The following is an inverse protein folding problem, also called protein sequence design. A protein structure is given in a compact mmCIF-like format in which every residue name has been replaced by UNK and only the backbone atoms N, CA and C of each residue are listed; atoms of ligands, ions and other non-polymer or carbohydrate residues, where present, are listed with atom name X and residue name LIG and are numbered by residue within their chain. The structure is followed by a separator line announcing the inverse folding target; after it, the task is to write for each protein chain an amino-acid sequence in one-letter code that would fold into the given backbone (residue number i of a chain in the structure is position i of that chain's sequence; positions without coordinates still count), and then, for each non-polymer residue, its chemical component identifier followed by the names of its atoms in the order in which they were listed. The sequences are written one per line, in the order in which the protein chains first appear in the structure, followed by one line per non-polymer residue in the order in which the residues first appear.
data_IF_132801045858
#
_entry.id   IF_132801045858
#
_cell.length_a   1.000
_cell.length_b   1.000
_cell.length_c   1.000
_cell.angle_alpha   90.00
_cell.angle_beta   90.00
_cell.angle_gamma   90.00
#
_symmetry.space_group_name_H-M   'P 1'
#
loop_
_entity.id
_entity.type
_entity.pdbx_description
1 polymer ?
#
# COMPACT_ATOMS: atom_id res chain seq x y z
N UNK A 1 26.48 3.88 12.88
CA UNK A 1 25.51 3.54 11.53
C UNK A 1 24.69 3.89 10.83
N UNK A 2 24.10 4.65 9.78
CA UNK A 2 23.02 4.58 9.63
C UNK A 2 21.71 3.83 9.32
N UNK A 3 20.77 3.99 10.49
CA UNK A 3 19.91 2.89 10.16
C UNK A 3 19.17 2.87 8.77
N UNK A 4 19.49 1.48 8.15
CA UNK A 4 18.74 1.41 7.06
C UNK A 4 17.09 1.67 6.84
N UNK A 5 16.47 2.27 6.21
CA UNK A 5 14.88 2.97 6.65
C UNK A 5 14.26 3.30 5.43
N UNK A 6 13.23 3.20 4.97
CA UNK A 6 12.09 3.30 3.89
C UNK A 6 11.80 4.61 4.56
N UNK A 7 12.01 5.67 4.32
CA UNK A 7 11.72 7.32 5.08
C UNK A 7 11.59 8.32 3.91
N UNK A 8 11.22 9.62 4.67
CA UNK A 8 10.68 10.43 3.28
C UNK A 8 12.09 11.03 2.40
N UNK A 9 12.90 10.23 2.78
CA UNK A 9 13.50 11.25 2.09
C UNK A 9 14.03 9.58 0.80
N UNK A 10 14.42 8.75 1.51
CA UNK A 10 13.89 7.48 0.13
C UNK A 10 12.72 7.58 -0.41
N UNK A 11 11.38 7.56 -0.25
CA UNK A 11 10.23 8.17 -1.02
C UNK A 11 10.29 9.04 -1.65
N UNK A 12 11.14 10.55 -1.67
CA UNK A 12 11.51 11.48 -2.03
C UNK A 12 11.88 11.19 -3.27
N UNK A 13 13.21 10.00 -3.43
CA UNK A 13 13.55 10.09 -4.72
C UNK A 13 13.26 8.92 -5.48
N UNK A 14 12.75 7.56 -4.92
CA UNK A 14 11.60 7.17 -5.64
C UNK A 14 11.10 7.59 -6.48
N UNK A 15 9.79 8.54 -5.88
CA UNK A 15 8.97 9.36 -6.52
C UNK A 15 9.57 9.74 -7.99
N UNK A 16 10.50 11.13 -7.88
CA UNK A 16 11.28 11.19 -8.51
C UNK A 16 11.81 10.51 -10.07
N UNK A 17 12.53 9.43 -9.24
CA UNK A 17 12.81 8.27 -10.43
C UNK A 17 11.43 7.55 -11.40
N UNK A 18 10.58 7.13 -10.59
CA UNK A 18 9.36 6.95 -11.10
C UNK A 18 8.63 7.60 -12.18
N UNK A 19 8.45 9.18 -11.46
CA UNK A 19 7.73 9.68 -12.52
C UNK A 19 8.53 10.07 -13.56
N UNK A 20 9.81 10.36 -13.81
CA UNK A 20 10.92 10.29 -14.86
C UNK A 20 10.95 9.14 -15.74
N UNK A 21 10.87 8.08 -14.81
CA UNK A 21 11.18 6.66 -15.70
C UNK A 21 9.87 6.29 -16.48
N UNK A 22 8.83 6.51 -15.82
CA UNK A 22 6.79 5.97 -16.23
C UNK A 22 6.23 6.96 -16.67
N UNK A 23 6.20 8.22 -16.78
CA UNK A 23 5.90 9.56 -16.77
C UNK A 23 4.60 9.84 -15.67
N UNK A 24 4.31 10.86 -15.72
CA UNK A 24 3.03 11.67 -14.98
C UNK A 24 2.13 10.85 -14.83
N UNK A 25 0.99 11.56 -14.01
CA UNK A 25 -0.25 11.04 -14.44
C UNK A 25 -0.46 10.18 -13.02
N UNK A 26 -1.80 9.74 -13.34
CA UNK A 26 -2.36 8.72 -12.20
C UNK A 26 -2.27 7.13 -12.48
N UNK A 27 -1.95 7.06 -13.94
CA UNK A 27 -1.35 5.51 -14.09
C UNK A 27 -2.24 4.42 -13.66
N UNK A 28 -3.70 4.53 -12.98
CA UNK A 28 -3.82 3.79 -12.21
C UNK A 28 -4.21 2.42 -12.35
N UNK A 29 -4.96 2.04 -13.83
CA UNK A 29 -4.97 1.04 -14.32
C UNK A 29 -3.81 0.59 -14.73
N UNK A 30 -2.38 0.63 -15.26
CA UNK A 30 -1.91 0.37 -15.51
C UNK A 30 -1.00 -0.34 -13.86
N UNK A 31 -0.85 0.42 -13.20
CA UNK A 31 -0.11 0.33 -11.65
C UNK A 31 -0.91 -0.89 -11.62
N UNK A 32 -2.38 -1.20 -11.49
CA UNK A 32 -3.33 -2.52 -11.31
C UNK A 32 -2.36 -3.66 -12.11
N UNK A 33 -2.93 -3.39 -13.14
CA UNK A 33 -2.33 -4.69 -13.67
C UNK A 33 -1.11 -5.08 -13.87
N UNK A 34 -0.13 -4.31 -13.61
CA UNK A 34 1.49 -4.38 -13.02
C UNK A 34 1.30 -5.28 -11.48
N UNK A 35 0.60 -5.05 -11.15
CA UNK A 35 0.33 -5.56 -9.23
C UNK A 35 -0.13 -7.03 -9.74
N UNK A 36 -0.64 -7.24 -10.75
CA UNK A 36 -1.64 -8.38 -11.43
C UNK A 36 -0.92 -9.49 -12.09
N UNK A 37 0.57 -9.09 -12.74
CA UNK A 37 1.51 -9.36 -12.91
C UNK A 37 2.54 -10.57 -12.01
N UNK A 38 2.79 -9.18 -11.13
CA UNK A 38 3.51 -9.45 -10.10
C UNK A 38 3.02 -10.69 -9.23
N UNK A 39 1.96 -10.60 -8.84
CA UNK A 39 1.10 -11.89 -7.86
C UNK A 39 1.07 -13.09 -9.24
N UNK A 40 1.23 -13.11 -10.45
CA UNK A 40 1.34 -14.47 -10.92
C UNK A 40 3.02 -14.68 -10.42
N UNK A 41 3.88 -13.66 -10.46
CA UNK A 41 4.85 -14.07 -10.52
C UNK A 41 5.49 -14.86 -8.72
N UNK A 42 4.56 -14.33 -7.81
CA UNK A 42 4.57 -14.73 -6.68
C UNK A 42 4.07 -16.23 -6.54
N UNK A 43 3.18 -16.11 -7.48
CA UNK A 43 2.27 -17.98 -7.65
C UNK A 43 3.39 -18.87 -8.46
N UNK A 44 4.23 -18.50 -9.21
CA UNK A 44 5.44 -19.32 -9.54
C UNK A 44 6.29 -19.63 -8.96
N UNK A 45 6.90 -18.11 -8.16
CA UNK A 45 7.99 -18.64 -6.86
C UNK A 45 7.40 -17.64 -5.70
N UNK A 46 7.14 -18.28 -4.84
CA UNK A 46 6.47 -17.29 -3.31
C UNK A 46 7.66 -17.25 -2.40
N UNK A 47 8.55 -17.54 -2.83
CA UNK A 47 10.12 -17.91 -1.55
C UNK A 47 10.97 -16.33 -2.66
N UNK A 48 11.06 -15.92 -4.15
CA UNK A 48 11.48 -14.93 -4.25
C UNK A 48 11.55 -13.91 -3.82
N UNK A 49 11.90 -13.00 -2.60
CA UNK A 49 11.71 -11.72 -2.23
C UNK A 49 11.59 -10.38 -2.84
N UNK A 50 12.38 -10.54 -4.42
CA UNK A 50 12.10 -9.56 -5.18
C UNK A 50 10.29 -9.35 -5.43
N UNK A 51 9.85 -10.28 -5.56
CA UNK A 51 8.84 -10.00 -6.50
C UNK A 51 7.31 -9.87 -5.19
N UNK A 52 7.99 -10.23 -3.81
CA UNK A 52 6.64 -9.15 -2.90
C UNK A 52 7.56 -7.93 -2.77
N UNK A 53 8.78 -7.45 -2.70
CA UNK A 53 9.00 -5.97 -2.83
C UNK A 53 8.51 -5.42 -4.13
N UNK A 54 8.19 -5.96 -5.25
CA UNK A 54 7.63 -5.02 -6.37
C UNK A 54 6.46 -4.81 -5.54
N UNK A 55 5.56 -6.15 -5.53
CA UNK A 55 3.99 -4.92 -4.82
C UNK A 55 4.30 -4.00 -3.57
N UNK A 56 5.43 -3.87 -3.22
CA UNK A 56 5.47 -2.64 -2.01
C UNK A 56 5.78 -1.39 -2.79
N UNK A 57 6.38 -1.58 -3.54
CA UNK A 57 7.08 -0.44 -4.68
C UNK A 57 6.18 -0.12 -5.25
N UNK A 58 5.06 -0.78 -5.88
CA UNK A 58 4.06 -0.64 -7.02
C UNK A 58 2.90 0.02 -5.78
N UNK A 59 2.77 -0.27 -4.80
CA UNK A 59 1.65 0.30 -3.56
C UNK A 59 1.81 1.97 -3.31
N UNK A 60 3.36 2.02 -3.38
CA UNK A 60 4.14 3.40 -2.79
C UNK A 60 3.48 4.03 -4.74
N UNK A 61 4.00 3.48 -5.07
CA UNK A 61 3.78 4.44 -6.63
C UNK A 61 2.17 4.25 -6.92
N UNK A 62 1.78 3.81 -6.60
CA UNK A 62 -0.02 4.10 -6.25
C UNK A 62 -0.66 5.26 -5.45
N UNK A 63 0.41 5.10 -3.95
CA UNK A 63 -0.18 6.76 -3.31
C UNK A 63 0.64 8.01 -3.65
N UNK A 64 1.88 7.66 -4.28
CA UNK A 64 2.63 8.71 -4.80
C UNK A 64 1.96 9.41 -6.03
N UNK A 65 1.02 8.46 -6.93
CA UNK A 65 -0.04 8.81 -8.22
C UNK A 65 -0.89 9.74 -7.66
N UNK A 66 -1.33 9.48 -6.73
CA UNK A 66 -2.80 10.18 -6.09
C UNK A 66 -2.52 11.59 -5.60
N UNK A 67 -1.10 12.26 -5.29
CA UNK A 67 -0.32 13.24 -5.26
C UNK A 67 0.16 13.30 -3.69
N UNK A 68 -0.13 12.20 -2.64
CA UNK A 68 0.72 11.94 -1.52
C UNK A 68 1.77 12.47 -1.88
N UNK A 69 2.50 13.11 -0.39
CA UNK A 69 3.99 13.44 -0.06
C UNK A 69 4.66 12.25 0.34
N UNK A 70 5.53 12.18 0.78
CA UNK A 70 6.51 11.26 1.03
C UNK A 70 6.03 10.84 2.47
N UNK A 71 5.61 12.24 3.21
CA UNK A 71 5.75 11.68 4.68
C UNK A 71 3.92 11.06 4.92
N UNK A 72 3.14 11.99 4.15
CA UNK A 72 1.88 11.45 3.88
C UNK A 72 1.66 9.96 3.80
N UNK A 73 2.61 9.67 2.85
CA UNK A 73 2.47 7.88 2.07
C UNK A 73 2.98 6.96 3.83
N UNK A 74 3.91 7.64 4.38
CA UNK A 74 4.60 7.16 5.57
C UNK A 74 3.13 7.10 6.81
N UNK A 75 2.79 7.69 6.66
CA UNK A 75 1.76 8.36 7.55
C UNK A 75 -0.16 7.15 7.18
N UNK A 76 -0.22 7.39 6.00
CA UNK A 76 -1.35 6.46 5.71
C UNK A 76 -0.67 4.74 6.30
N UNK A 77 0.37 4.78 5.57
CA UNK A 77 0.77 2.96 6.05
C UNK A 77 0.53 2.68 7.54
N UNK A 78 0.87 3.68 8.53
CA UNK A 78 1.10 3.39 10.10
C UNK A 78 -0.12 3.58 10.23
N UNK A 79 -0.84 4.55 9.98
CA UNK A 79 -2.33 4.45 10.29
C UNK A 79 -3.28 3.56 9.84
N UNK A 80 -2.93 3.30 8.64
CA UNK A 80 -3.47 1.60 8.33
C UNK A 80 -3.10 0.67 9.05
N UNK A 81 -2.19 0.87 9.36
CA UNK A 81 -1.27 -0.62 10.61
C UNK A 81 -2.04 -0.36 11.97
N UNK A 82 -1.83 0.59 12.64
CA UNK A 82 -2.72 1.39 13.41
C UNK A 82 -3.98 0.67 13.43
N UNK A 83 -4.96 0.72 12.65
CA UNK A 83 -6.11 0.88 12.72
C UNK A 83 -6.51 -1.10 12.30
N UNK A 84 -5.45 -1.68 11.67
CA UNK A 84 -6.00 -3.39 11.54
C UNK A 84 -5.58 -3.98 13.04
N UNK A 85 -4.66 -3.06 13.91
CA UNK A 85 -4.18 -3.51 15.36
C UNK A 85 -5.47 -3.81 16.25
N UNK A 86 -5.97 -2.57 16.08
CA UNK A 86 -7.00 -1.95 17.09
C UNK A 86 -8.62 -2.87 16.71
N UNK A 87 -8.43 -3.56 15.81
CA UNK A 87 -9.75 -4.45 14.60
C UNK A 87 -9.78 -5.94 15.78
N UNK A 88 -11.00 -5.90 15.82
CA UNK A 88 -10.97 -7.84 16.15
C UNK A 88 -11.37 -8.70 14.84
N UNK A 89 -10.18 -9.61 15.31
CA UNK A 89 -10.07 -10.98 14.10
C UNK A 89 -10.81 -11.86 14.85
N UNK A 90 -10.77 -12.76 13.81
CA UNK A 90 -11.28 -14.18 13.78
C UNK A 90 -10.11 -14.91 14.71
N UNK A 91 -10.10 -15.98 15.60
CA UNK A 91 -8.77 -16.69 15.72
C UNK A 91 -8.16 -17.13 14.69
N UNK A 92 -7.23 -17.05 13.91
CA UNK A 92 -6.64 -18.10 12.69
C UNK A 92 -6.56 -18.92 12.17
N UNK A 93 -6.59 -20.06 13.64
CA UNK A 93 -6.85 -21.68 13.09
C UNK A 93 -8.45 -21.85 13.10
N UNK A 94 -9.22 -21.10 13.24
CA UNK A 94 -10.52 -20.99 12.39
C UNK A 94 -11.01 -20.71 11.61
N UNK A 95 -10.31 -20.28 10.54
CA UNK A 95 -10.54 -19.88 9.26
C UNK A 95 -9.45 -20.22 8.56
N UNK A 96 -9.66 -21.17 7.07
CA UNK A 96 -9.24 -21.14 5.82
C UNK A 96 -7.94 -20.90 5.61
N UNK A 97 -6.66 -21.48 5.84
CA UNK A 97 -5.26 -20.87 5.37
C UNK A 97 -4.92 -20.17 3.90
N UNK A 98 -5.95 -20.68 3.39
CA UNK A 98 -6.12 -20.41 1.77
C UNK A 98 -7.08 -19.02 1.51
N UNK A 99 -7.63 -18.45 2.37
CA UNK A 99 -8.52 -17.46 1.78
C UNK A 99 -8.33 -16.37 2.87
N UNK A 100 -8.65 -15.28 2.18
CA UNK A 100 -8.33 -13.73 2.95
C UNK A 100 -9.15 -13.88 4.41
N UNK A 101 -8.54 -13.68 5.63
CA UNK A 101 -9.12 -13.14 6.81
C UNK A 101 -9.66 -11.66 6.51
N UNK A 102 -10.34 -11.43 7.43
CA UNK A 102 -11.03 -10.59 7.28
C UNK A 102 -11.32 -10.05 9.06
N UNK A 103 -11.58 -9.02 9.40
CA UNK A 103 -12.17 -8.25 10.25
C UNK A 103 -13.82 -8.49 11.11
N UNK A 104 -14.09 -8.62 11.89
CA UNK A 104 -15.21 -8.86 12.58
C UNK A 104 -16.04 -7.43 12.28
N UNK A 105 -16.76 -7.29 10.99
CA UNK A 105 -17.47 -5.94 10.97
C UNK A 105 -18.72 -5.81 12.40
N UNK A 106 -19.30 -6.26 12.39
CA UNK A 106 -20.40 -5.79 13.45
C UNK A 106 -19.82 -5.41 14.75
N UNK A 107 -18.56 -5.53 15.23
CA UNK A 107 -17.66 -4.66 16.47
C UNK A 107 -16.29 -3.80 15.84
N UNK A 108 -16.85 -3.48 14.63
CA UNK A 108 -15.39 -2.35 14.62
C UNK A 108 -15.84 -1.14 14.47
N UNK A 109 -15.87 -0.67 15.36
CA UNK A 109 -15.57 1.20 15.41
C UNK A 109 -14.78 1.73 14.94
N UNK A 110 -13.67 1.27 14.67
CA UNK A 110 -12.51 1.64 14.18
C UNK A 110 -12.80 2.41 12.95
N UNK A 111 -12.57 3.71 12.65
CA UNK A 111 -12.42 4.66 11.24
C UNK A 111 -11.72 5.72 11.18
N UNK A 112 -10.35 5.25 10.27
CA UNK A 112 -9.26 6.02 10.96
C UNK A 112 -9.04 6.85 9.69
N UNK A 113 -10.04 7.66 9.38
CA UNK A 113 -10.30 8.75 8.24
C UNK A 113 -11.36 9.37 8.90
N UNK A 114 -12.31 9.71 9.97
CA UNK A 114 -13.75 9.68 10.00
C UNK A 114 -14.52 9.70 9.01
N UNK A 115 -15.82 10.46 9.20
CA UNK A 115 -16.97 9.43 8.37
C UNK A 115 -16.54 10.65 7.04
N UNK A 116 -15.47 11.49 6.72
CA UNK A 116 -15.28 12.08 5.36
C UNK A 116 -13.86 11.59 4.85
N UNK A 117 -14.49 11.53 3.45
CA UNK A 117 -13.09 11.37 2.16
C UNK A 117 -11.85 11.86 2.80
N UNK A 118 -10.57 11.03 2.24
CA UNK A 118 -9.24 11.15 2.56
C UNK A 118 -9.40 12.46 1.59
N UNK A 119 -8.87 13.76 1.94
CA UNK A 119 -8.47 15.11 1.15
C UNK A 119 -7.85 14.59 0.02
N UNK A 120 -8.05 14.19 -0.99
CA UNK A 120 -7.55 13.42 -2.26
C UNK A 120 -7.00 15.10 -2.96
N UNK A 121 -5.87 15.22 -2.82
CA UNK A 121 -5.08 16.78 -3.78
C UNK A 121 -5.56 16.80 -5.09
N UNK A 122 -5.84 18.24 -5.44
CA UNK A 122 -6.91 18.53 -6.90
C UNK A 122 -6.27 17.78 -7.76
N UNK A 123 -7.24 17.51 -8.70
CA UNK A 123 -8.08 16.41 -9.85
C UNK A 123 -7.13 17.02 -10.54
N UNK A 124 -5.98 16.98 -11.31
CA UNK A 124 -5.82 17.33 -12.48
C UNK A 124 -5.45 15.93 -13.09
N UNK A 125 -7.22 15.70 -14.55
CA UNK A 125 -7.06 14.80 -15.27
C UNK A 125 -6.13 15.18 -16.46
#
# INVERSE_FOLDING_TARGET
MSKVAIDATWLSAFIRWNLATFGPGRRTAGTIDHIREELREIEADPTDPKEWADIILLAFNGLARIGLTPDEIIQVVINKQAGNVERSWPDWRSVDPNKAVGHIKEVDAFNPYGSGPVPVGPRED
#
